data_IF_234779944206
#
_entry.id   IF_234779944206
#
_cell.length_a   1.000
_cell.length_b   1.000
_cell.length_c   1.000
_cell.angle_alpha   90.00
_cell.angle_beta   90.00
_cell.angle_gamma   90.00
#
_symmetry.space_group_name_H-M   'P 1'
#
loop_
_entity.id
_entity.type
_entity.pdbx_description
1 polymer ?
#
# COMPACT_ATOMS: atom_id res chain seq x y z
N UNK A 1 8.05 1.57 -7.72
CA UNK A 1 8.93 2.43 -6.58
C UNK A 1 9.74 1.17 -5.37
N UNK A 2 10.50 1.21 -5.15
CA UNK A 2 10.95 0.33 -3.59
C UNK A 2 10.08 1.11 -2.29
N UNK A 3 10.15 -0.05 -1.44
CA UNK A 3 9.03 -0.39 -0.49
C UNK A 3 9.28 1.17 0.53
N UNK A 4 10.88 1.24 0.78
CA UNK A 4 11.65 2.48 1.49
C UNK A 4 11.50 3.67 0.83
N UNK A 5 10.92 3.85 -0.62
CA UNK A 5 10.46 5.11 -1.58
C UNK A 5 8.92 5.36 -1.20
N UNK A 6 7.87 4.01 -1.03
CA UNK A 6 7.00 4.24 -0.50
C UNK A 6 6.62 4.88 1.07
N UNK A 7 7.74 4.47 1.78
CA UNK A 7 7.20 4.21 3.18
C UNK A 7 7.89 5.72 3.65
N UNK A 8 8.84 6.55 2.97
CA UNK A 8 9.33 8.16 2.98
C UNK A 8 8.13 8.63 2.22
N UNK A 9 7.74 8.37 1.53
CA UNK A 9 6.60 9.48 0.92
C UNK A 9 5.20 9.42 2.12
N UNK A 10 4.60 8.57 2.26
CA UNK A 10 3.21 7.98 3.18
C UNK A 10 4.07 8.98 4.99
N UNK A 11 5.34 9.12 4.79
CA UNK A 11 5.68 9.58 6.01
C UNK A 11 5.64 10.89 6.14
N UNK A 12 5.89 11.37 4.81
CA UNK A 12 5.83 12.99 4.74
C UNK A 12 4.26 13.47 4.40
N UNK A 13 3.26 12.44 4.38
CA UNK A 13 2.16 13.17 4.81
C UNK A 13 1.29 12.74 2.99
N UNK A 14 2.09 12.52 2.02
CA UNK A 14 1.64 12.32 0.51
C UNK A 14 0.83 10.89 0.41
N UNK A 15 -0.52 11.18 0.35
CA UNK A 15 -1.01 10.46 -0.82
C UNK A 15 -1.28 9.63 -1.91
N UNK A 16 -1.26 8.12 -1.65
CA UNK A 16 -0.83 7.58 -2.58
C UNK A 16 -2.09 6.84 -3.81
N UNK A 17 -1.43 7.17 -4.94
CA UNK A 17 -2.74 6.46 -5.87
C UNK A 17 -3.10 5.33 -5.67
N UNK A 18 -4.46 4.80 -6.27
CA UNK A 18 -4.74 3.56 -6.51
C UNK A 18 -4.46 3.08 -7.71
N UNK A 19 -3.97 1.76 -8.20
CA UNK A 19 -3.81 1.43 -9.43
C UNK A 19 -5.03 1.03 -9.89
N UNK A 20 -6.34 0.86 -9.79
CA UNK A 20 -7.84 0.49 -10.07
C UNK A 20 -8.66 1.49 -10.44
N UNK A 21 -8.56 2.99 -9.71
CA UNK A 21 -8.92 3.85 -9.64
C UNK A 21 -8.55 5.37 -9.84
N UNK A 22 -9.18 6.68 -9.95
CA UNK A 22 -8.46 7.77 -9.65
C UNK A 22 -8.13 8.41 -8.42
N UNK A 23 -8.79 7.32 -7.32
CA UNK A 23 -8.59 8.04 -6.07
C UNK A 23 -7.92 7.89 -5.38
N UNK A 24 -7.22 8.27 -4.35
CA UNK A 24 -5.98 8.90 -3.59
C UNK A 24 -6.37 7.81 -2.19
N UNK A 25 -5.30 7.14 -2.07
CA UNK A 25 -5.53 6.53 -0.78
C UNK A 25 -4.61 7.20 0.69
N UNK A 26 -5.14 7.98 1.04
CA UNK A 26 -4.45 8.67 2.69
C UNK A 26 -3.26 7.65 3.37
N UNK A 27 -2.14 9.07 3.19
CA UNK A 27 -1.43 8.02 3.78
C UNK A 27 -1.11 7.38 5.19
N UNK A 28 -1.85 7.81 6.37
CA UNK A 28 -2.19 7.53 7.58
C UNK A 28 -2.68 6.22 7.38
N UNK A 29 -3.74 6.14 6.38
CA UNK A 29 -4.45 4.34 6.42
C UNK A 29 -2.98 3.63 5.46
N UNK A 30 -2.25 4.28 4.48
CA UNK A 30 -1.17 3.29 4.12
C UNK A 30 0.00 3.25 5.31
N UNK A 31 -0.13 3.86 5.89
CA UNK A 31 1.18 3.77 7.28
C UNK A 31 0.16 2.57 8.32
N UNK A 32 -0.69 2.76 8.93
CA UNK A 32 -1.54 2.27 9.88
C UNK A 32 -1.84 0.82 9.07
N UNK A 33 -2.01 0.26 8.19
CA UNK A 33 -2.36 -1.05 7.63
C UNK A 33 -1.06 -1.56 6.81
N UNK A 34 -0.30 -0.96 5.90
CA UNK A 34 0.68 -1.45 5.43
C UNK A 34 1.90 -1.63 5.91
N UNK A 35 2.32 -0.39 6.57
CA UNK A 35 3.42 0.20 7.41
C UNK A 35 3.19 -0.02 8.52
N UNK A 36 3.00 -1.13 9.72
CA UNK A 36 2.39 -1.02 10.88
C UNK A 36 3.63 -0.23 12.08
N UNK A 37 3.16 0.81 12.58
CA UNK A 37 3.86 0.90 13.42
C UNK A 37 5.07 2.13 12.41
N UNK A 38 5.18 2.86 11.37
CA UNK A 38 5.91 3.00 10.59
C UNK A 38 7.14 2.62 10.52
N UNK A 39 7.35 1.13 10.35
CA UNK A 39 8.34 0.37 10.09
C UNK A 39 8.61 -0.46 8.76
N UNK A 40 9.55 -0.71 8.24
CA UNK A 40 9.24 -1.69 7.33
C UNK A 40 10.35 -2.89 7.73
N UNK A 41 9.85 -3.99 7.63
CA UNK A 41 10.69 -5.22 8.11
C UNK A 41 12.28 -5.02 6.94
N UNK A 42 13.38 -5.13 7.66
CA UNK A 42 14.66 -5.14 7.62
C UNK A 42 15.12 -5.71 5.36
N UNK A 43 14.16 -7.31 5.71
CA UNK A 43 13.99 -7.50 4.02
C UNK A 43 13.17 -6.55 3.13
N UNK A 44 12.64 -6.04 3.41
CA UNK A 44 11.77 -5.46 2.48
C UNK A 44 12.36 -4.30 2.28
N UNK A 45 12.69 -3.35 2.82
CA UNK A 45 13.39 -2.32 2.57
C UNK A 45 14.04 -2.36 0.79
N UNK A 46 14.54 -2.96 0.20
CA UNK A 46 15.02 -3.37 -1.12
C UNK A 46 13.60 -3.96 -1.84
N UNK A 47 12.83 -4.21 -1.35
CA UNK A 47 11.14 -5.02 -2.23
C UNK A 47 10.89 -4.14 -3.16
N UNK A 48 10.38 -3.89 -4.17
CA UNK A 48 9.38 -3.50 -5.25
C UNK A 48 8.24 -3.46 -5.02
N UNK A 49 8.00 -2.18 -4.77
CA UNK A 49 6.26 -2.16 -4.18
C UNK A 49 5.71 -2.21 -6.12
N UNK A 50 4.92 -3.01 -6.19
CA UNK A 50 3.87 -3.51 -7.17
C UNK A 50 2.44 -2.75 -7.38
N UNK A 51 1.45 -3.43 -7.39
CA UNK A 51 0.07 -2.98 -7.34
C UNK A 51 -0.40 -2.74 -5.92
N UNK A 52 -1.25 -0.89 -5.88
CA UNK A 52 -1.72 -0.44 -4.63
C UNK A 52 -2.89 -0.39 -5.28
N UNK A 53 -3.83 -0.85 -4.22
CA UNK A 53 -5.22 -1.01 -4.31
C UNK A 53 -6.18 -0.39 -3.56
N UNK A 54 -7.19 1.05 -3.48
CA UNK A 54 -7.59 1.33 -2.24
C UNK A 54 -8.94 0.45 -1.86
N UNK A 55 -9.16 0.27 -0.83
CA UNK A 55 -9.76 -0.31 -0.30
C UNK A 55 -11.53 -0.68 -0.87
N UNK A 56 -11.90 0.66 -1.38
CA UNK A 56 -13.24 0.78 -2.36
C UNK A 56 -12.84 -0.08 -3.48
N UNK A 57 -11.64 -0.14 -4.20
CA UNK A 57 -11.45 -1.14 -5.41
C UNK A 57 -11.81 -2.42 -4.82
N UNK A 58 -10.94 -2.92 -3.66
CA UNK A 58 -10.55 -4.51 -3.34
C UNK A 58 -12.59 -4.63 -2.89
N UNK A 59 -13.02 -3.98 -1.71
CA UNK A 59 -14.81 -4.16 -1.68
C UNK A 59 -15.62 -4.36 -3.09
N UNK A 60 -15.09 -3.50 -4.26
CA UNK A 60 -15.69 -3.55 -4.89
C UNK A 60 -15.48 -5.19 -6.41
N UNK A 61 -14.07 -5.51 -5.58
CA UNK A 61 -13.72 -7.10 -6.77
C UNK A 61 -15.02 -8.30 -6.68
N UNK A 62 -15.40 -8.90 -7.06
CA UNK A 62 -16.05 -9.82 -6.45
C UNK A 62 -15.17 -11.38 -6.26
N UNK A 63 -14.02 -11.26 -6.59
CA UNK A 63 -13.53 -12.28 -5.94
C UNK A 63 -12.89 -12.67 -4.30
N UNK A 64 -12.83 -11.01 -4.04
CA UNK A 64 -12.70 -10.49 -2.73
C UNK A 64 -13.90 -10.82 -1.51
N UNK A 65 -13.84 -12.20 -1.32
CA UNK A 65 -14.52 -13.20 -0.11
C UNK A 65 -14.74 -12.49 1.05
N UNK A 66 -13.42 -11.48 1.26
CA UNK A 66 -13.25 -11.10 2.47
C UNK A 66 -13.48 -9.19 2.98
N UNK A 67 -13.83 -9.06 3.83
CA UNK A 67 -13.89 -7.30 3.81
C UNK A 67 -12.72 -6.72 4.21
N UNK A 68 -12.12 -5.98 3.31
CA UNK A 68 -10.70 -5.28 3.63
C UNK A 68 -10.80 -4.33 4.78
N UNK A 69 -9.94 -4.31 5.53
CA UNK A 69 -9.21 -3.53 6.25
C UNK A 69 -8.75 -2.11 6.25
N UNK A 70 -7.70 -2.39 5.49
CA UNK A 70 -7.19 -1.47 4.67
C UNK A 70 -6.77 -1.57 3.36
N UNK A 71 -6.09 -0.53 2.48
CA UNK A 71 -5.31 -0.57 1.36
C UNK A 71 -4.19 -1.64 1.17
N UNK A 72 -4.57 -2.62 0.14
CA UNK A 72 -3.93 -3.37 -0.36
C UNK A 72 -2.59 -2.97 -0.82
N UNK A 73 -1.08 -3.55 -0.62
CA UNK A 73 0.29 -2.90 -0.96
C UNK A 73 1.11 -4.46 -1.52
N UNK A 74 0.92 -4.49 -2.93
CA UNK A 74 1.62 -5.98 -2.92
C UNK A 74 3.39 -5.50 -3.12
N UNK A 75 4.10 -6.23 -2.49
CA UNK A 75 5.56 -6.15 -2.26
C UNK A 75 5.87 -7.63 -3.30
N UNK A 76 6.46 -7.27 -4.24
CA UNK A 76 7.46 -8.22 -5.14
C UNK A 76 8.56 -7.94 -4.41
N UNK A 77 9.74 -9.36 -4.57
CA UNK A 77 11.57 -9.65 -4.01
C UNK A 77 11.54 -8.81 -5.13
N UNK A 78 12.30 -7.98 -4.93
CA UNK A 78 13.31 -7.08 -5.56
C UNK A 78 14.79 -8.50 -6.27
N UNK A 79 14.60 -8.65 -7.56
CA UNK A 79 15.79 -9.73 -7.97
C UNK A 79 17.00 -9.14 -8.07
#
# INVERSE_FOLDING_TARGET
MKASELLAKVKSGQAIGCDSCDEKIPANDVLEFVFKLGTLAPRMENANVGDITCVKCQTADPDINIEPRGPDVKFVRGG
#
